data_IF_242246400671
#
_entry.id   IF_242246400671
#
_cell.length_a   1.000
_cell.length_b   1.000
_cell.length_c   1.000
_cell.angle_alpha   90.00
_cell.angle_beta   90.00
_cell.angle_gamma   90.00
#
_symmetry.space_group_name_H-M   'P 1'
#
loop_
_entity.id
_entity.type
_entity.pdbx_description
1 polymer ?
#
# COMPACT_ATOMS: atom_id res chain seq x y z
N UNK A 1 -14.69 -4.89 12.27
CA UNK A 1 -16.08 -4.83 10.99
C UNK A 1 -15.81 -5.83 10.40
N UNK A 2 -14.18 -6.34 10.01
CA UNK A 2 -14.04 -7.47 8.89
C UNK A 2 -13.74 -8.76 9.60
N UNK A 3 -13.72 -9.03 10.76
CA UNK A 3 -13.81 -10.35 11.70
C UNK A 3 -14.99 -10.53 12.26
N UNK A 4 -15.84 -9.36 12.19
CA UNK A 4 -17.44 -9.93 12.66
C UNK A 4 -18.01 -10.20 11.16
N UNK A 5 -18.11 -9.32 10.35
CA UNK A 5 -18.49 -10.05 8.80
C UNK A 5 -18.34 -11.58 8.70
N UNK A 6 -16.97 -11.97 8.75
CA UNK A 6 -16.50 -13.28 8.61
C UNK A 6 -17.14 -14.26 9.60
N UNK A 7 -17.09 -13.52 10.89
CA UNK A 7 -17.99 -14.81 11.78
C UNK A 7 -19.62 -15.17 11.88
N UNK A 8 -20.14 -13.65 10.98
CA UNK A 8 -21.46 -13.83 11.17
C UNK A 8 -21.61 -14.86 9.53
N UNK A 9 -20.62 -14.56 9.03
CA UNK A 9 -20.55 -15.44 7.55
C UNK A 9 -20.62 -17.79 8.17
N UNK A 10 -19.41 -17.64 9.22
CA UNK A 10 -19.24 -18.58 8.96
C UNK A 10 -20.97 -19.44 10.38
N UNK A 11 -21.75 -17.73 10.71
CA UNK A 11 -23.14 -18.65 11.20
C UNK A 11 -23.80 -18.92 10.02
N UNK A 12 -23.78 -18.75 8.97
CA UNK A 12 -24.98 -18.94 7.87
C UNK A 12 -25.22 -17.95 7.47
N UNK A 13 -25.06 -16.81 7.87
CA UNK A 13 -26.06 -15.36 7.45
C UNK A 13 -25.37 -15.01 5.86
N UNK A 14 -27.01 -14.23 5.19
CA UNK A 14 -26.87 -14.10 3.50
C UNK A 14 -26.00 -13.00 3.74
N UNK A 15 -25.07 -12.34 2.65
CA UNK A 15 -24.30 -11.27 2.63
C UNK A 15 -24.98 -9.81 2.52
N UNK A 16 -26.33 -10.22 2.36
CA UNK A 16 -27.33 -8.82 2.41
C UNK A 16 -27.30 -8.73 3.66
N UNK A 17 -27.85 -9.65 4.68
CA UNK A 17 -28.11 -9.46 6.28
C UNK A 17 -27.10 -8.26 6.81
N UNK A 18 -25.42 -9.71 6.59
CA UNK A 18 -24.26 -9.06 6.88
C UNK A 18 -24.12 -7.67 6.57
N UNK A 19 -24.30 -7.32 5.41
CA UNK A 19 -24.51 -5.42 4.65
C UNK A 19 -25.43 -4.80 5.66
N UNK A 20 -26.49 -5.19 5.81
CA UNK A 20 -27.09 -4.26 6.84
C UNK A 20 -27.11 -4.03 8.27
N UNK A 21 -26.60 -5.68 8.91
CA UNK A 21 -26.04 -4.91 10.41
C UNK A 21 -24.99 -4.76 10.64
N UNK A 22 -23.62 -4.49 9.82
CA UNK A 22 -22.91 -4.26 9.87
C UNK A 22 -22.29 -2.34 9.00
N UNK A 23 -24.12 -1.73 8.41
CA UNK A 23 -23.41 -0.93 7.54
C UNK A 23 -23.18 -0.29 6.37
N UNK A 24 -22.85 -1.32 5.95
CA UNK A 24 -21.75 -1.79 4.74
C UNK A 24 -22.20 -2.18 3.04
N UNK A 25 -21.60 -1.78 2.19
CA UNK A 25 -22.33 -2.51 1.17
C UNK A 25 -22.11 -4.18 0.45
N UNK A 26 -22.59 -4.75 0.06
CA UNK A 26 -22.97 -6.11 0.05
C UNK A 26 -21.68 -6.59 -0.79
N UNK A 27 -21.15 -5.58 -1.43
CA UNK A 27 -20.00 -6.05 -2.17
C UNK A 27 -18.67 -6.39 -1.35
N UNK A 28 -18.41 -5.38 0.11
CA UNK A 28 -17.29 -5.26 1.24
C UNK A 28 -17.88 -6.58 1.83
N UNK A 29 -18.58 -7.08 2.28
CA UNK A 29 -18.95 -8.32 2.56
C UNK A 29 -18.34 -9.13 1.53
N UNK A 30 -18.65 -9.75 0.49
CA UNK A 30 -18.66 -10.52 -0.88
C UNK A 30 -16.91 -10.55 -0.78
N UNK A 31 -16.51 -8.97 -0.88
CA UNK A 31 -14.91 -9.02 -1.24
C UNK A 31 -14.08 -9.80 -0.09
N UNK A 32 -14.34 -9.20 0.90
CA UNK A 32 -13.30 -9.94 2.64
C UNK A 32 -13.89 -11.59 2.11
N UNK A 33 -14.78 -11.69 1.83
CA UNK A 33 -14.94 -13.32 2.15
C UNK A 33 -14.15 -13.80 1.02
N UNK A 34 -14.02 -13.31 -0.45
CA UNK A 34 -13.22 -14.20 -1.15
C UNK A 34 -11.73 -13.93 -0.90
N UNK A 35 -11.37 -12.75 -0.40
CA UNK A 35 -9.76 -12.17 0.44
C UNK A 35 -9.53 -13.78 1.20
N UNK A 36 -10.64 -13.61 2.05
CA UNK A 36 -10.27 -14.70 3.10
C UNK A 36 -10.30 -16.62 2.54
N UNK A 37 -10.85 -16.52 1.43
CA UNK A 37 -10.81 -18.21 0.73
C UNK A 37 -9.21 -17.93 -0.06
N UNK A 38 -9.00 -17.07 -0.42
CA UNK A 38 -7.97 -16.63 -1.46
C UNK A 38 -6.63 -16.75 -0.66
N UNK A 39 -6.47 -16.04 0.60
CA UNK A 39 -5.77 -15.91 1.33
C UNK A 39 -4.95 -16.20 2.69
N UNK A 40 -6.27 -16.83 3.02
CA UNK A 40 -6.67 -17.21 4.23
C UNK A 40 -6.74 -16.36 5.52
N UNK A 41 -5.97 -15.17 5.43
CA UNK A 41 -6.23 -14.06 6.01
C UNK A 41 -6.76 -13.07 5.94
N UNK A 42 -7.28 -12.40 6.82
CA UNK A 42 -8.35 -11.01 6.40
C UNK A 42 -8.18 -9.54 6.87
N UNK A 43 -6.81 -9.82 7.49
CA UNK A 43 -6.36 -8.01 8.18
C UNK A 43 -6.06 -7.79 6.19
N UNK A 44 -5.59 -6.17 6.76
CA UNK A 44 -4.94 -5.64 5.84
C UNK A 44 -3.67 -5.81 5.30
N UNK A 45 -3.59 -6.35 3.88
CA UNK A 45 -2.15 -6.45 3.77
C UNK A 45 -1.27 -5.03 3.72
N UNK A 46 -0.11 -4.95 4.09
CA UNK A 46 0.69 -4.13 4.12
C UNK A 46 0.91 -3.54 3.05
N UNK A 47 0.75 -2.29 2.48
CA UNK A 47 0.35 -1.81 1.45
C UNK A 47 1.52 -1.97 0.28
N UNK A 48 1.51 -2.37 -0.82
CA UNK A 48 2.97 -3.07 -1.39
C UNK A 48 2.93 -1.73 -2.48
N UNK A 49 4.11 -0.39 -1.73
CA UNK A 49 4.72 0.30 -2.25
C UNK A 49 5.55 -0.58 -3.66
N UNK A 50 5.30 0.03 -4.36
CA UNK A 50 6.51 -0.48 -5.67
C UNK A 50 7.71 0.16 -5.07
N UNK A 51 9.03 -0.35 -4.75
CA UNK A 51 10.23 -0.21 -4.47
C UNK A 51 10.81 1.04 -5.32
N UNK A 52 11.08 2.67 -5.35
CA UNK A 52 11.80 3.45 -6.33
C UNK A 52 12.82 2.90 -6.46
N UNK A 53 12.98 3.18 -7.42
CA UNK A 53 14.95 2.61 -7.82
C UNK A 53 15.46 3.59 -7.43
N UNK A 54 16.76 3.17 -6.63
CA UNK A 54 17.63 4.27 -5.75
C UNK A 54 18.28 3.91 -7.07
N UNK A 55 18.31 4.99 -8.42
CA UNK A 55 19.35 5.35 -9.44
C UNK A 55 20.40 6.63 -8.54
N UNK A 56 21.49 6.12 -8.33
CA UNK A 56 22.68 7.31 -7.98
C UNK A 56 22.26 8.81 -9.30
N UNK A 57 22.20 9.48 -8.67
CA UNK A 57 22.64 11.29 -9.66
C UNK A 57 23.72 11.30 -9.28
N UNK A 58 23.81 10.88 -10.59
CA UNK A 58 25.64 11.60 -11.38
C UNK A 58 25.90 13.03 -10.82
N UNK A 59 26.36 13.38 -9.87
CA UNK A 59 26.80 14.84 -9.78
C UNK A 59 27.77 15.30 -10.84
N UNK A 60 26.91 16.48 -12.02
CA UNK A 60 27.87 16.41 -13.08
C UNK A 60 28.78 17.72 -11.87
N UNK A 61 29.95 17.44 -12.34
CA UNK A 61 30.93 18.79 -12.50
C UNK A 61 31.29 19.81 -11.83
N UNK A 62 31.54 20.10 -10.72
CA UNK A 62 32.21 21.71 -10.48
C UNK A 62 33.65 21.91 -10.93
N UNK A 63 33.58 22.03 -12.38
CA UNK A 63 35.27 22.48 -12.69
C UNK A 63 35.42 24.19 -12.08
N UNK A 64 36.22 23.79 -11.29
CA UNK A 64 37.01 24.68 -10.38
C UNK A 64 38.19 25.36 -11.75
N UNK A 65 37.59 26.96 -11.97
CA UNK A 65 39.14 27.59 -12.55
C UNK A 65 39.75 28.41 -11.86
N UNK A 66 40.96 28.18 -11.41
CA UNK A 66 41.82 28.82 -10.77
C UNK A 66 42.51 29.93 -12.07
N UNK A 67 41.83 31.15 -11.76
CA UNK A 67 42.47 32.53 -12.49
C UNK A 67 43.16 33.00 -11.10
N UNK A 68 44.74 32.62 -11.41
CA UNK A 68 45.80 33.30 -10.33
C UNK A 68 46.27 34.07 -11.15
N UNK A 69 46.23 35.34 -12.10
CA UNK A 69 46.39 36.52 -12.57
C UNK A 69 47.84 37.37 -11.50
N UNK A 70 49.28 36.75 -11.69
CA UNK A 70 50.48 36.97 -11.54
C UNK A 70 50.54 38.67 -11.82
N UNK A 71 51.60 39.40 -10.88
CA UNK A 71 52.85 39.97 -11.20
C UNK A 71 53.88 39.89 -10.56
N UNK A 72 54.87 39.56 -10.84
CA UNK A 72 56.38 38.95 -10.73
C UNK A 72 57.07 40.64 -10.88
N UNK A 73 58.10 40.42 -9.84
CA UNK A 73 58.64 41.82 -9.27
C UNK A 73 59.24 42.91 -10.52
#
# INVERSE_FOLDING_TARGET
MRTRALSLHQQGWSWTKIATELGCHRTTVMRLVHKWQQTGCIADLPHRRRPRALTPHHPQHQQVHNGEDQPLP
#
